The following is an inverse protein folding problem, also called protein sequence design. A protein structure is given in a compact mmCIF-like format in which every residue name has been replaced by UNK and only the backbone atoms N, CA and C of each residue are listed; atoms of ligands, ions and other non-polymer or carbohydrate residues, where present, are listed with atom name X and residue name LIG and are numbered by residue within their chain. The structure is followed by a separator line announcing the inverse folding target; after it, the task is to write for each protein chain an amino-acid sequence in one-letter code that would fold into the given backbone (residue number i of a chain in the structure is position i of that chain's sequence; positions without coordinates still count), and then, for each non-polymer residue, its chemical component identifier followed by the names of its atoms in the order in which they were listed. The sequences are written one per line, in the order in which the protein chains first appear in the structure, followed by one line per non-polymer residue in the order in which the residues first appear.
data_IF_296853707160
#
_entry.id   IF_296853707160
#
_cell.length_a   1.000
_cell.length_b   1.000
_cell.length_c   1.000
_cell.angle_alpha   90.00
_cell.angle_beta   90.00
_cell.angle_gamma   90.00
#
_symmetry.space_group_name_H-M   'P 1'
#
loop_
_entity.id
_entity.type
_entity.pdbx_description
1 polymer ?
#
# COMPACT_ATOMS: atom_id res chain seq x y z
N UNK A 1 0.30 -39.88 -7.26
CA UNK A 1 -0.68 -37.97 -6.99
C UNK A 1 0.18 -37.67 -5.60
N UNK A 2 1.47 -36.76 -6.41
CA UNK A 2 2.09 -36.42 -5.28
C UNK A 2 1.34 -35.49 -3.96
N UNK A 3 1.40 -35.50 -3.07
CA UNK A 3 0.61 -34.85 -1.98
C UNK A 3 1.14 -33.06 -2.40
N UNK A 4 0.09 -31.92 -3.18
CA UNK A 4 0.15 -31.00 -3.21
C UNK A 4 1.36 -29.94 -2.60
N UNK A 5 2.26 -29.50 -2.92
CA UNK A 5 3.31 -29.42 -1.84
C UNK A 5 2.64 -27.90 -1.40
N UNK A 6 3.01 -28.40 0.57
CA UNK A 6 2.70 -26.97 1.15
C UNK A 6 3.91 -25.82 0.76
N UNK A 7 3.33 -24.83 -0.05
CA UNK A 7 4.37 -24.00 -0.58
C UNK A 7 4.84 -23.25 0.81
N UNK A 8 6.38 -23.00 0.90
CA UNK A 8 7.10 -22.66 1.97
C UNK A 8 6.28 -21.08 2.47
N UNK A 9 5.58 -21.24 3.52
CA UNK A 9 4.95 -20.38 4.30
C UNK A 9 5.28 -18.73 4.32
N UNK A 10 4.46 -17.78 3.83
CA UNK A 10 4.78 -16.45 3.63
C UNK A 10 5.34 -16.14 5.15
N UNK A 11 6.81 -14.98 4.88
CA UNK A 11 7.24 -14.50 6.33
C UNK A 11 7.18 -12.86 6.13
N UNK A 12 6.89 -13.03 7.24
CA UNK A 12 7.17 -10.94 7.71
C UNK A 12 7.58 -10.77 8.48
N UNK A 13 8.34 -9.21 8.18
CA UNK A 13 9.77 -9.00 9.01
C UNK A 13 9.45 -8.95 10.30
N UNK A 14 10.50 -9.25 11.54
CA UNK A 14 10.51 -8.64 13.07
C UNK A 14 10.64 -7.43 13.42
N UNK A 15 10.63 -7.40 14.70
CA UNK A 15 10.85 -6.26 15.02
C UNK A 15 10.38 -4.89 14.62
N UNK A 16 9.27 -5.13 14.18
CA UNK A 16 9.19 -3.75 13.26
C UNK A 16 8.98 -2.16 14.26
N UNK A 17 9.36 -1.58 14.30
CA UNK A 17 9.59 0.08 14.67
C UNK A 17 8.61 0.22 13.85
N UNK A 18 7.29 1.01 14.44
CA UNK A 18 6.22 2.01 14.32
C UNK A 18 6.57 3.05 13.74
N UNK A 19 7.33 3.82 15.13
CA UNK A 19 7.66 5.06 14.87
C UNK A 19 8.69 5.51 13.64
N UNK A 20 9.38 4.95 13.58
CA UNK A 20 10.66 4.99 12.43
C UNK A 20 9.86 4.76 10.45
N UNK A 21 8.81 3.90 11.12
CA UNK A 21 7.75 3.26 9.77
C UNK A 21 6.87 4.85 9.24
N UNK A 22 6.27 5.49 10.44
CA UNK A 22 5.52 6.83 9.88
C UNK A 22 6.14 7.44 9.52
N UNK A 23 5.28 8.63 8.73
CA UNK A 23 5.13 9.13 7.56
C UNK A 23 4.97 8.56 6.01
N UNK A 24 5.58 9.37 4.83
CA UNK A 24 5.40 9.11 3.73
C UNK A 24 5.91 7.61 2.96
N UNK A 25 5.74 6.94 2.46
CA UNK A 25 5.80 6.05 1.40
C UNK A 25 5.46 6.34 0.40
N UNK A 26 5.70 6.40 -1.13
CA UNK A 26 5.59 6.36 -2.18
C UNK A 26 5.62 4.98 -2.76
N UNK A 27 4.53 4.82 -3.47
CA UNK A 27 3.80 3.58 -4.25
C UNK A 27 5.17 3.69 -5.74
N UNK A 28 6.31 2.37 -5.82
CA UNK A 28 6.84 2.29 -6.52
C UNK A 28 6.76 1.42 -7.83
N UNK A 29 5.57 -0.02 -6.97
CA UNK A 29 5.24 -0.75 -7.78
C UNK A 29 4.17 -1.43 -7.09
N UNK A 30 2.97 -1.89 -7.92
CA UNK A 30 1.68 -2.65 -7.02
C UNK A 30 1.51 -3.39 -8.21
N UNK A 31 0.76 -4.83 -7.69
CA UNK A 31 -0.42 -5.29 -8.04
C UNK A 31 -1.63 -4.68 -8.49
N UNK A 32 -2.13 -4.40 -9.78
CA UNK A 32 -3.00 -3.92 -10.41
C UNK A 32 -4.53 -3.85 -9.06
N UNK A 33 -5.08 -3.35 -8.58
CA UNK A 33 -6.22 -3.75 -8.14
C UNK A 33 -7.53 -2.90 -8.05
N UNK A 34 -8.99 -3.30 -8.27
CA UNK A 34 -9.85 -2.72 -8.50
C UNK A 34 -9.94 -1.18 -7.78
N UNK A 35 -9.00 -0.98 -6.61
CA UNK A 35 -9.59 0.12 -5.92
C UNK A 35 -8.53 1.11 -6.03
N UNK A 36 -7.31 0.87 -7.07
CA UNK A 36 -6.79 2.42 -7.87
C UNK A 36 -6.87 2.60 -8.70
N UNK A 37 -6.77 3.89 -9.14
CA UNK A 37 -7.07 4.52 -10.53
C UNK A 37 -6.51 4.17 -11.41
N UNK A 38 -6.42 3.72 -12.72
CA UNK A 38 -5.61 2.83 -13.57
C UNK A 38 -4.95 4.04 -13.98
N UNK A 39 -5.12 5.42 -14.35
CA UNK A 39 -4.78 6.73 -14.58
C UNK A 39 -4.11 7.15 -13.47
N UNK A 40 -3.86 7.04 -12.13
CA UNK A 40 -2.96 7.38 -11.12
C UNK A 40 -1.78 7.17 -11.42
N UNK A 41 -1.31 8.51 -10.66
CA UNK A 41 -0.32 9.16 -10.56
C UNK A 41 0.61 9.39 -9.16
N UNK A 42 1.89 9.08 -8.81
CA UNK A 42 1.69 10.18 -7.17
C UNK A 42 1.49 9.22 -5.94
N UNK A 43 0.63 8.00 -6.68
CA UNK A 43 0.46 7.04 -5.76
C UNK A 43 1.36 7.40 -4.19
N UNK A 44 0.45 7.52 -2.94
CA UNK A 44 1.60 7.67 -1.96
C UNK A 44 0.21 7.10 -1.00
N UNK A 45 1.37 6.45 0.43
CA UNK A 45 0.69 6.14 2.02
C UNK A 45 1.29 7.18 2.58
N UNK A 46 0.63 7.88 3.57
CA UNK A 46 0.84 8.64 4.70
C UNK A 46 -0.01 7.82 5.82
N UNK A 47 1.38 7.64 6.85
CA UNK A 47 1.07 6.65 7.99
C UNK A 47 1.56 7.68 9.03
N UNK A 48 0.80 7.56 10.36
CA UNK A 48 0.73 8.62 11.51
C UNK A 48 0.55 7.45 12.56
N UNK A 49 0.81 7.53 13.69
CA UNK A 49 0.90 6.56 15.32
C UNK A 49 0.06 7.72 15.99
N UNK A 50 -0.94 6.55 16.24
CA UNK A 50 -2.28 7.83 17.56
C UNK A 50 -1.75 7.13 18.82
N UNK A 51 -2.18 7.85 19.89
CA UNK A 51 -1.88 7.11 21.29
C UNK A 51 -2.60 5.98 21.61
N UNK A 52 -3.46 5.79 20.74
CA UNK A 52 -3.95 4.44 21.54
C UNK A 52 -3.20 3.17 20.69
N UNK A 53 -2.20 3.43 19.83
CA UNK A 53 -1.07 2.65 19.22
C UNK A 53 -1.52 2.39 18.01
N UNK A 54 -2.82 2.44 17.78
CA UNK A 54 -2.76 2.47 16.13
C UNK A 54 -2.22 3.56 15.17
N UNK A 55 -2.28 3.07 13.61
CA UNK A 55 -1.94 3.87 12.39
C UNK A 55 -3.11 4.43 11.57
N UNK A 56 -3.07 5.53 11.61
CA UNK A 56 -3.57 6.73 10.60
C UNK A 56 -3.16 6.43 9.47
N UNK A 57 -4.13 5.80 8.60
CA UNK A 57 -3.43 5.50 6.90
C UNK A 57 -4.50 6.60 6.00
N UNK A 58 -3.67 6.90 5.51
CA UNK A 58 -4.19 8.04 4.17
C UNK A 58 -2.97 7.49 2.97
N UNK A 59 -4.28 6.83 1.93
CA UNK A 59 -3.88 6.56 0.69
C UNK A 59 -4.27 7.66 -0.31
N UNK A 60 -3.30 8.40 -1.34
CA UNK A 60 -3.97 9.30 -1.80
C UNK A 60 -3.02 9.35 -3.47
N UNK A 61 -3.97 9.42 -4.67
CA UNK A 61 -3.25 9.72 -5.95
C UNK A 61 -3.88 10.99 -6.69
N UNK A 62 -3.24 11.11 -7.29
CA UNK A 62 -3.18 12.54 -8.65
C UNK A 62 -2.84 12.15 -9.85
N UNK A 63 -3.38 12.82 -10.47
CA UNK A 63 -3.64 13.38 -12.29
C UNK A 63 -2.16 13.48 -12.33
N UNK A 64 -1.77 13.52 -13.71
CA UNK A 64 -0.98 14.28 -14.68
C UNK A 64 -0.66 15.79 -14.32
N UNK A 65 -1.40 16.27 -14.01
CA UNK A 65 -1.61 17.51 -13.98
C UNK A 65 -1.35 17.92 -12.40
N UNK A 66 -1.32 17.02 -11.80
CA UNK A 66 -1.22 17.60 -10.23
C UNK A 66 -2.70 17.63 -9.16
N UNK A 67 -3.35 17.58 -9.78
CA UNK A 67 -4.87 17.45 -8.93
C UNK A 67 -5.31 15.93 -8.37
N UNK A 68 -5.94 16.15 -7.22
CA UNK A 68 -5.88 14.77 -6.37
C UNK A 68 -6.95 14.01 -6.76
N UNK A 69 -6.72 12.89 -7.49
CA UNK A 69 -7.44 11.76 -8.24
C UNK A 69 -8.46 10.85 -7.54
N UNK A 70 -7.76 11.07 -5.89
CA UNK A 70 -8.56 9.23 -4.99
C UNK A 70 -7.65 10.05 -4.08
N UNK A 71 -8.46 9.97 -2.74
CA UNK A 71 -8.34 9.33 -1.26
C UNK A 71 -8.84 8.77 -0.52
N UNK A 72 -8.44 8.24 0.59
CA UNK A 72 -8.95 7.16 1.64
C UNK A 72 -8.31 6.96 2.76
N UNK A 73 -9.29 7.49 3.49
CA UNK A 73 -8.64 7.18 5.24
C UNK A 73 -8.49 6.11 5.52
N UNK A 74 -8.31 5.13 6.55
CA UNK A 74 -8.05 3.87 7.21
C UNK A 74 -7.12 4.29 8.68
N UNK A 75 -7.75 2.95 9.21
CA UNK A 75 -6.58 3.03 10.14
C UNK A 75 -5.63 1.23 10.27
N UNK A 76 -4.77 0.98 10.48
CA UNK A 76 -3.80 0.07 10.64
C UNK A 76 -4.07 0.15 12.73
N UNK A 77 -4.13 -1.90 12.41
CA UNK A 77 -3.72 -2.06 13.77
C UNK A 77 -3.03 -3.69 13.85
N UNK A 78 -1.87 -4.32 14.80
CA UNK A 78 -1.48 -5.22 14.68
C UNK A 78 -2.67 -6.39 14.63
N UNK A 79 -2.60 -7.45 13.85
CA UNK A 79 -3.01 -8.31 13.63
C UNK A 79 -3.55 -9.64 14.94
N UNK A 80 -2.20 -9.64 15.77
CA UNK A 80 -1.99 -10.24 17.06
C UNK A 80 -0.55 -9.05 17.83
N UNK A 81 -1.58 -8.77 19.08
CA UNK A 81 -0.68 -7.64 19.46
C UNK A 81 0.32 -8.07 20.21
N UNK A 82 0.48 -9.44 20.49
CA UNK A 82 1.77 -10.41 21.46
C UNK A 82 2.76 -10.94 19.77
N UNK A 83 2.05 -10.79 18.75
CA UNK A 83 3.36 -10.86 18.04
C UNK A 83 4.17 -10.21 17.46
N UNK A 84 5.50 -10.45 17.15
CA UNK A 84 6.49 -9.72 16.91
C UNK A 84 6.54 -9.37 15.48
N UNK A 85 6.03 -10.72 14.65
CA UNK A 85 6.14 -10.15 13.32
C UNK A 85 5.16 -8.97 12.54
N UNK A 86 5.57 -8.65 12.05
CA UNK A 86 4.83 -7.36 11.15
C UNK A 86 3.44 -7.61 10.24
N UNK A 87 2.44 -8.25 11.08
CA UNK A 87 1.28 -8.70 10.29
C UNK A 87 0.23 -7.54 11.06
N UNK A 88 -0.22 -6.91 10.36
CA UNK A 88 -1.31 -5.88 10.50
C UNK A 88 -2.18 -6.45 9.75
N UNK A 89 -3.75 -5.30 10.46
CA UNK A 89 -4.88 -5.03 9.85
C UNK A 89 -5.27 -3.84 9.29
N UNK A 90 -5.52 -3.49 8.17
CA UNK A 90 -5.90 -2.43 7.76
C UNK A 90 -7.57 -2.10 7.81
N UNK A 91 -7.95 -1.25 7.79
CA UNK A 91 -9.58 -1.14 7.91
C UNK A 91 -9.69 0.88 7.31
N UNK A 92 -10.68 0.43 6.39
CA UNK A 92 -11.05 1.70 5.59
C UNK A 92 -12.57 1.40 5.78
N UNK A 93 -13.04 2.54 5.90
CA UNK A 93 -14.75 3.06 5.54
C UNK A 93 -15.22 3.74 4.30
N UNK A 94 -16.01 2.63 3.48
CA UNK A 94 -16.44 3.38 2.21
C UNK A 94 -18.02 3.20 2.28
N UNK A 95 -18.36 4.79 1.97
CA UNK A 95 -19.56 5.37 2.01
C UNK A 95 -20.17 5.14 0.38
N UNK A 96 -21.60 5.23 -0.22
CA UNK A 96 -22.54 4.92 0.53
C UNK A 96 -23.67 4.72 0.14
N UNK A 97 -24.17 3.28 -0.34
CA UNK A 97 -25.30 2.81 -0.83
C UNK A 97 -26.01 2.28 0.36
N UNK A 98 -25.68 0.98 1.37
CA UNK A 98 -26.39 1.09 2.45
C UNK A 98 -25.16 0.95 3.56
N UNK A 99 -25.68 0.56 4.75
CA UNK A 99 -24.66 0.63 5.95
C UNK A 99 -23.38 1.03 5.96
N UNK A 100 -22.13 1.51 6.38
CA UNK A 100 -20.95 1.77 6.12
C UNK A 100 -20.22 1.15 6.53
N UNK A 101 -19.66 -0.37 5.76
CA UNK A 101 -19.32 -1.60 6.08
C UNK A 101 -18.02 -1.39 5.87
N UNK A 102 -17.06 -1.59 7.43
CA UNK A 102 -15.63 -1.99 7.36
C UNK A 102 -14.73 -2.58 6.63
N UNK A 103 -13.96 -2.25 5.17
CA UNK A 103 -13.44 -3.34 4.70
C UNK A 103 -11.80 -3.23 5.79
N UNK A 104 -11.83 -4.92 5.60
CA UNK A 104 -10.59 -5.16 6.12
C UNK A 104 -9.58 -5.71 5.57
N UNK A 105 -8.46 -5.54 5.38
CA UNK A 105 -7.32 -6.15 4.53
C UNK A 105 -6.26 -6.65 5.22
N UNK A 106 -5.32 -7.60 4.87
CA UNK A 106 -3.93 -7.83 5.75
C UNK A 106 -3.15 -6.65 4.71
N UNK A 107 -2.38 -6.52 5.78
CA UNK A 107 -0.85 -5.74 5.73
C UNK A 107 0.09 -6.06 6.45
N UNK A 108 1.01 -6.92 5.40
CA UNK A 108 2.83 -7.87 5.72
C UNK A 108 3.38 -6.95 5.24
N UNK A 109 4.09 -6.44 6.48
CA UNK A 109 5.53 -5.72 5.51
C UNK A 109 6.73 -7.10 5.93
N UNK A 110 6.78 -7.46 4.16
CA UNK A 110 7.41 -8.77 4.10
C UNK A 110 9.16 -8.39 3.67
N UNK A 111 9.46 -7.68 3.79
CA UNK A 111 10.64 -6.69 3.46
C UNK A 111 11.03 -5.43 4.19
N UNK A 112 11.98 -5.06 4.66
CA UNK A 112 11.43 -3.78 5.25
C UNK A 112 13.79 -3.47 5.69
N UNK A 113 14.28 -2.48 4.56
CA UNK A 113 15.76 -2.06 4.94
C UNK A 113 16.20 -1.56 6.03
N UNK A 114 17.32 -1.69 6.30
CA UNK A 114 17.84 -1.35 7.80
C UNK A 114 17.47 0.15 8.06
N UNK A 115 17.49 1.08 6.84
CA UNK A 115 16.88 2.78 7.20
C UNK A 115 15.69 2.99 7.32
N UNK A 116 15.01 1.83 6.71
CA UNK A 116 13.05 2.21 6.47
C UNK A 116 13.33 3.34 5.24
N UNK A 117 13.98 2.68 4.18
CA UNK A 117 13.96 3.69 2.99
C UNK A 117 12.96 2.77 2.08
N UNK A 118 13.10 1.27 2.03
CA UNK A 118 12.43 0.67 1.18
C UNK A 118 11.41 -0.82 1.70
N UNK A 119 10.47 -0.71 1.66
CA UNK A 119 9.80 -1.46 1.93
C UNK A 119 8.85 -2.64 1.22
N UNK A 120 8.77 -3.99 1.07
CA UNK A 120 8.24 -4.33 0.45
C UNK A 120 6.78 -5.13 1.05
N UNK A 121 5.48 -4.68 0.66
CA UNK A 121 4.57 -5.21 1.64
C UNK A 121 3.38 -5.95 0.98
N UNK A 122 2.52 -6.61 1.14
CA UNK A 122 1.46 -8.23 0.91
C UNK A 122 0.58 -8.74 1.64
N UNK A 123 -0.09 -9.52 1.43
CA UNK A 123 -1.00 -10.22 2.34
C UNK A 123 -1.09 -11.80 1.42
N UNK A 124 -1.59 -12.78 2.48
CA UNK A 124 -1.15 -14.02 3.23
C UNK A 124 -2.07 -14.98 1.31
N UNK A 125 -2.92 -13.97 0.92
CA UNK A 125 -3.74 -14.97 -0.55
C UNK A 125 -2.92 -14.28 -1.70
N UNK A 126 -1.77 -13.52 -1.74
CA UNK A 126 -0.88 -13.39 -2.69
C UNK A 126 -1.63 -12.42 -4.16
N UNK A 127 -2.67 -11.89 -3.79
CA UNK A 127 -3.33 -10.91 -4.40
C UNK A 127 -2.91 -9.49 -4.46
N UNK A 128 -2.38 -8.79 -3.33
CA UNK A 128 -2.18 -8.09 -3.52
C UNK A 128 -0.60 -7.62 -2.74
N UNK A 129 0.35 -6.67 -3.69
CA UNK A 129 1.58 -6.55 -3.28
C UNK A 129 2.36 -4.95 -3.64
N UNK A 130 2.57 -4.56 -2.59
CA UNK A 130 3.41 -3.41 -3.36
C UNK A 130 4.93 -3.14 -2.93
N UNK A 131 5.39 -2.27 -3.65
CA UNK A 131 7.22 -1.81 -3.55
C UNK A 131 6.92 -0.11 -3.30
N UNK A 132 7.35 0.07 -2.08
CA UNK A 132 7.21 1.53 -1.30
C UNK A 132 8.58 1.99 -0.90
N UNK A 133 9.16 3.21 -1.58
CA UNK A 133 10.18 4.44 -0.97
C UNK A 133 9.84 5.25 0.17
N UNK A 134 10.67 5.56 0.19
CA UNK A 134 10.96 7.10 0.80
C UNK A 134 10.73 8.03 0.07
N UNK A 135 11.66 7.92 -1.21
CA UNK A 135 11.43 8.97 -1.97
C UNK A 135 10.82 8.16 -3.53
N UNK A 136 10.82 9.14 -4.28
CA UNK A 136 9.66 9.30 -5.54
C UNK A 136 10.48 8.47 -6.55
N UNK A 137 11.91 7.63 -6.80
CA UNK A 137 12.95 7.41 -7.47
C UNK A 137 13.29 6.18 -6.83
N UNK A 138 13.61 5.02 -7.44
CA UNK A 138 14.38 4.01 -6.80
C UNK A 138 15.28 3.40 -7.85
N UNK A 139 16.49 2.78 -7.51
CA UNK A 139 17.41 2.39 -8.49
C UNK A 139 16.97 1.53 -8.78
N UNK A 140 17.57 1.02 -10.03
CA UNK A 140 17.09 -0.01 -10.70
C UNK A 140 17.54 -1.46 -9.86
N UNK A 141 19.06 -1.29 -9.34
CA UNK A 141 19.02 -3.02 -8.49
C UNK A 141 18.65 -3.44 -7.41
N UNK A 142 17.69 -1.82 -6.66
CA UNK A 142 17.28 -2.07 -5.58
C UNK A 142 15.71 -2.20 -5.58
N UNK A 143 15.47 -2.25 -6.65
CA UNK A 143 14.23 -2.14 -7.32
C UNK A 143 14.00 -3.61 -7.48
N UNK A 144 14.82 -4.48 -8.31
CA UNK A 144 14.85 -5.67 -9.02
C UNK A 144 15.41 -6.94 -7.63
N UNK A 145 16.14 -6.30 -6.73
CA UNK A 145 16.05 -7.06 -5.04
C UNK A 145 14.78 -7.26 -4.68
N UNK A 146 14.09 -6.12 -4.72
CA UNK A 146 12.73 -6.35 -4.06
C UNK A 146 12.09 -7.20 -4.89
N UNK A 147 12.00 -7.43 -5.90
CA UNK A 147 11.40 -8.37 -6.61
C UNK A 147 11.38 -9.36 -6.64
N UNK A 148 12.73 -9.87 -6.54
CA UNK A 148 13.29 -11.26 -5.95
C UNK A 148 13.05 -12.00 -4.52
N UNK A 149 12.78 -10.99 -3.60
CA UNK A 149 11.80 -11.29 -2.43
C UNK A 149 10.74 -11.38 -2.31
N UNK A 150 9.77 -10.76 -3.50
CA UNK A 150 8.83 -11.37 -3.95
C UNK A 150 8.07 -12.03 -4.15
N UNK A 151 9.01 -13.01 -5.09
CA UNK A 151 9.26 -13.77 -5.96
C UNK A 151 9.17 -15.17 -4.70
N UNK A 152 10.30 -15.21 -3.90
CA UNK A 152 11.22 -15.76 -3.14
C UNK A 152 9.45 -15.99 -1.82
N UNK A 153 8.49 -14.89 -1.40
CA UNK A 153 7.54 -15.36 -0.86
C UNK A 153 6.62 -16.27 -1.51
N UNK A 154 6.44 -16.29 -2.98
CA UNK A 154 5.78 -17.32 -3.88
C UNK A 154 4.72 -16.16 -4.76
N UNK A 155 4.76 -14.99 -4.95
CA UNK A 155 4.13 -14.03 -5.68
C UNK A 155 4.36 -14.33 -7.38
N UNK A 156 3.38 -14.46 -8.08
CA UNK A 156 3.65 -13.88 -9.26
C UNK A 156 3.65 -12.76 -9.71
N UNK A 157 5.28 -12.52 -9.51
CA UNK A 157 6.15 -10.89 -10.43
C UNK A 157 5.80 -10.34 -11.61
N UNK A 158 4.84 -11.13 -12.63
CA UNK A 158 4.71 -10.89 -13.99
C UNK A 158 3.53 -10.01 -13.89
N UNK A 159 2.92 -9.93 -13.00
CA UNK A 159 1.19 -8.59 -12.50
C UNK A 159 1.93 -7.56 -12.16
N UNK A 160 3.06 -7.39 -11.45
CA UNK A 160 3.94 -6.29 -10.61
C UNK A 160 3.94 -5.46 -11.99
N UNK A 161 3.21 -3.76 -11.69
CA UNK A 161 2.99 -2.86 -12.47
C UNK A 161 3.84 -1.86 -11.59
N UNK A 162 4.80 -1.00 -12.62
CA UNK A 162 5.65 0.38 -11.72
C UNK A 162 4.38 1.16 -11.88
N UNK A 163 4.48 2.18 -10.88
CA UNK A 163 3.76 3.05 -10.47
C UNK A 163 4.43 4.51 -10.54
N UNK A 164 3.57 5.51 -11.77
CA UNK A 164 4.70 6.79 -11.92
C UNK A 164 4.34 7.43 -11.31
N UNK A 165 5.48 8.26 -10.51
CA UNK A 165 5.56 9.15 -9.29
C UNK A 165 5.32 10.84 -10.34
N UNK A 166 5.10 11.35 -9.62
CA UNK A 166 5.37 13.18 -9.94
C UNK A 166 6.79 13.68 -9.65
N UNK A 167 7.30 14.55 -10.55
CA UNK A 167 8.39 15.17 -9.69
C UNK A 167 7.97 16.73 -10.19
N UNK A 168 8.18 17.66 -9.08
CA UNK A 168 8.12 17.24 -7.80
C UNK A 168 6.86 16.75 -7.38
N UNK A 169 7.08 16.00 -6.34
CA UNK A 169 5.55 15.59 -5.66
C UNK A 169 4.68 16.75 -5.10
N UNK A 170 3.68 16.41 -4.97
CA UNK A 170 2.69 17.35 -4.63
C UNK A 170 3.03 17.75 -3.09
N UNK A 171 3.34 19.03 -2.76
CA UNK A 171 3.06 19.44 -1.07
C UNK A 171 2.02 19.03 0.05
N UNK A 172 2.19 18.55 1.13
CA UNK A 172 1.01 18.79 1.92
C UNK A 172 -0.13 17.34 1.51
N UNK A 173 -0.95 17.53 2.36
CA UNK A 173 -2.40 16.38 2.10
C UNK A 173 -3.15 17.47 1.52
N UNK A 174 -2.64 18.61 1.51
CA UNK A 174 -3.58 19.80 0.50
C UNK A 174 -3.39 19.79 -0.93
N UNK A 175 -3.45 18.33 -1.58
CA UNK A 175 -3.82 18.67 -3.08
C UNK A 175 -5.48 19.57 -2.96
N UNK A 176 -5.14 20.75 -3.44
CA UNK A 176 -6.74 21.32 -3.91
C UNK A 176 -7.99 20.99 -3.18
N UNK A 177 -8.69 21.21 -2.54
CA UNK A 177 -9.98 21.68 -2.56
C UNK A 177 -10.70 21.04 -3.82
N UNK A 178 -11.06 20.06 -4.19
CA UNK A 178 -11.78 19.51 -4.94
C UNK A 178 -12.86 19.30 -4.10
N UNK A 179 -14.02 20.12 -3.83
CA UNK A 179 -15.11 20.08 -3.10
C UNK A 179 -16.38 19.32 -3.62
N UNK A 180 -15.90 17.65 -4.52
CA UNK A 180 -16.69 16.97 -5.36
C UNK A 180 -16.29 15.52 -5.22
N UNK A 181 -16.57 15.02 -3.50
CA UNK A 181 -16.29 13.39 -3.21
C UNK A 181 -17.06 12.90 -3.94
N UNK A 182 -17.69 12.65 -5.14
CA UNK A 182 -17.86 11.77 -6.57
C UNK A 182 -17.25 11.43 -7.39
N UNK A 183 -15.96 11.40 -7.36
CA UNK A 183 -15.58 10.60 -8.85
C UNK A 183 -15.46 9.36 -8.78
N UNK A 184 -15.12 8.56 -8.09
CA UNK A 184 -15.27 7.32 -8.19
C UNK A 184 -16.26 6.59 -8.74
N UNK A 185 -17.23 6.64 -8.67
CA UNK A 185 -18.59 6.32 -9.30
C UNK A 185 -18.65 6.09 -10.66
N UNK A 186 -17.53 6.64 -11.52
CA UNK A 186 -17.92 6.90 -12.94
C UNK A 186 -16.80 5.84 -13.70
N UNK A 187 -16.03 5.57 -12.86
CA UNK A 187 -15.13 4.15 -13.30
C UNK A 187 -16.17 3.06 -13.27
N UNK A 188 -17.33 2.70 -12.75
CA UNK A 188 -17.77 1.43 -12.44
C UNK A 188 -18.84 1.16 -13.49
N UNK A 189 -19.00 2.40 -14.61
CA UNK A 189 -19.78 2.28 -15.43
C UNK A 189 -18.95 2.63 -16.54
N UNK A 190 -18.24 1.27 -16.90
CA UNK A 190 -17.56 1.35 -18.57
C UNK A 190 -18.55 1.82 -19.45
N UNK A 191 -17.45 2.63 -20.82
CA UNK A 191 -18.20 1.59 -22.01
C UNK A 191 -18.31 0.77 -22.31
#
# INVERSE_FOLDING_TARGET
MEPDGEGKPMTAVRGLDLERYMGRWYEIACFPSAFQPRDGRGTRATYALRPDGTVRVLNETWTADGSRRASIEGTAFRADPAADEARLKVRFYVPPFLPVFPVVGDYWVLFLDENYQYALVGQPSKKHLWILSRQIRMEEDVYNQLVEKAREQGYDVKKLQKTQQIDPPPVGEEGLHDTKGLWWIKSLLGK
#
